data_IF_534478247120
#
_entry.id   IF_534478247120
#
_cell.length_a   1.000
_cell.length_b   1.000
_cell.length_c   1.000
_cell.angle_alpha   90.00
_cell.angle_beta   90.00
_cell.angle_gamma   90.00
#
_symmetry.space_group_name_H-M   'P 1'
#
loop_
_entity.id
_entity.type
_entity.pdbx_description
1 polymer ?
#
# COMPACT_ATOMS: atom_id res chain seq x y z
N UNK A 1 -33.79 -6.60 3.58
CA UNK A 1 -33.79 -6.48 5.10
C UNK A 1 -35.09 -6.09 5.70
N UNK A 2 -35.41 -6.78 6.73
CA UNK A 2 -36.06 -5.87 7.78
C UNK A 2 -36.05 -4.83 8.30
N UNK A 3 -36.50 -3.76 8.61
CA UNK A 3 -36.91 -2.91 9.89
C UNK A 3 -36.28 -3.15 11.26
N UNK A 4 -36.68 -4.16 11.49
CA UNK A 4 -36.12 -4.76 12.95
C UNK A 4 -34.78 -5.41 12.80
N UNK A 5 -34.31 -5.71 11.96
CA UNK A 5 -32.83 -6.39 11.36
C UNK A 5 -32.10 -4.92 11.22
N UNK A 6 -32.62 -4.01 10.51
CA UNK A 6 -31.68 -2.73 10.30
C UNK A 6 -31.59 -1.45 11.77
N UNK A 7 -32.33 -1.62 12.27
CA UNK A 7 -32.72 -0.83 13.62
C UNK A 7 -31.40 -1.94 14.61
N UNK A 8 -31.51 -2.99 14.61
CA UNK A 8 -30.36 -3.70 15.30
C UNK A 8 -29.00 -3.26 14.79
N UNK A 9 -28.82 -3.58 13.79
CA UNK A 9 -27.48 -3.55 13.13
C UNK A 9 -26.92 -1.68 12.95
N UNK A 10 -27.90 -0.89 12.75
CA UNK A 10 -27.54 0.47 13.12
C UNK A 10 -27.83 1.00 14.78
N UNK A 11 -28.18 -0.05 15.85
CA UNK A 11 -28.61 0.35 16.68
C UNK A 11 -29.13 1.18 17.33
N UNK A 12 -30.31 1.38 16.32
CA UNK A 12 -31.25 2.37 16.98
C UNK A 12 -32.89 1.72 17.33
N UNK A 13 -33.88 2.18 17.53
CA UNK A 13 -35.01 1.67 17.75
C UNK A 13 -36.07 1.87 16.65
N UNK A 14 -36.59 0.68 16.50
CA UNK A 14 -38.00 1.01 15.77
C UNK A 14 -38.29 1.69 15.00
N UNK A 15 -38.65 2.67 16.60
CA UNK A 15 -39.47 4.13 16.38
C UNK A 15 -38.51 4.85 15.72
N UNK A 16 -37.46 5.23 16.00
CA UNK A 16 -37.18 5.83 15.36
C UNK A 16 -36.69 5.90 14.16
N UNK A 17 -36.26 4.59 13.69
CA UNK A 17 -36.32 4.31 12.19
C UNK A 17 -37.85 4.50 11.35
N UNK A 18 -38.89 4.19 11.76
CA UNK A 18 -40.33 4.25 11.28
C UNK A 18 -40.51 5.56 11.11
N UNK A 19 -40.22 6.68 11.76
CA UNK A 19 -40.53 8.25 11.85
C UNK A 19 -39.17 8.98 10.39
N UNK A 20 -38.13 8.15 10.66
CA UNK A 20 -36.90 8.75 9.39
C UNK A 20 -37.56 8.12 8.12
N UNK A 21 -38.34 7.09 7.76
CA UNK A 21 -38.39 6.23 6.91
C UNK A 21 -40.28 7.12 6.82
N UNK A 22 -40.65 6.96 7.50
CA UNK A 22 -42.18 8.62 7.58
C UNK A 22 -41.59 10.38 6.97
N UNK A 23 -40.85 10.31 7.43
CA UNK A 23 -39.78 11.33 6.74
C UNK A 23 -39.32 11.67 5.74
N UNK A 24 -39.40 10.59 4.37
CA UNK A 24 -39.02 10.39 3.75
C UNK A 24 -39.90 10.41 2.30
N UNK A 25 -41.26 10.50 2.67
CA UNK A 25 -42.14 10.89 2.00
C UNK A 25 -42.64 11.85 1.00
N UNK A 26 -43.15 12.26 0.36
CA UNK A 26 -43.72 13.61 -0.11
C UNK A 26 -44.03 14.61 0.52
N UNK A 27 -43.32 14.42 1.98
CA UNK A 27 -43.87 15.91 2.78
C UNK A 27 -42.65 15.86 3.87
N UNK A 28 -41.64 16.53 3.50
CA UNK A 28 -40.80 16.47 5.20
C UNK A 28 -41.86 17.23 6.50
N UNK A 29 -42.15 16.47 6.91
CA UNK A 29 -42.52 17.08 8.85
C UNK A 29 -40.98 17.54 9.18
N UNK A 30 -41.25 19.11 8.79
CA UNK A 30 -39.89 20.04 9.39
C UNK A 30 -39.77 19.63 10.58
N UNK A 31 -39.53 18.89 11.11
CA UNK A 31 -39.17 19.13 12.71
C UNK A 31 -38.14 17.77 13.46
N UNK A 32 -37.56 17.06 12.09
CA UNK A 32 -36.71 16.01 12.38
C UNK A 32 -35.40 16.07 11.36
N UNK A 33 -34.31 16.77 10.84
CA UNK A 33 -33.42 16.65 10.22
C UNK A 33 -32.57 15.13 10.58
N UNK A 34 -32.13 14.41 10.70
CA UNK A 34 -32.07 13.19 10.94
C UNK A 34 -30.13 13.74 11.29
N UNK A 35 -29.85 13.31 12.29
CA UNK A 35 -28.47 14.00 12.98
C UNK A 35 -27.16 12.99 11.86
N UNK A 36 -26.64 13.77 12.08
CA UNK A 36 -25.28 13.30 10.76
C UNK A 36 -25.00 11.57 11.27
N UNK A 37 -24.84 11.85 12.23
CA UNK A 37 -24.33 10.45 13.07
C UNK A 37 -25.30 9.20 12.53
N UNK A 38 -26.73 9.29 12.50
CA UNK A 38 -28.06 8.47 12.10
C UNK A 38 -27.49 8.36 10.56
N UNK A 39 -27.25 9.06 9.89
CA UNK A 39 -26.76 8.78 8.24
C UNK A 39 -25.97 7.86 8.41
N UNK A 40 -25.01 8.18 8.77
CA UNK A 40 -23.48 7.45 9.14
C UNK A 40 -23.99 6.26 9.67
N UNK A 41 -24.64 5.67 10.76
CA UNK A 41 -24.71 4.39 11.00
C UNK A 41 -26.05 3.49 10.22
N UNK A 42 -26.74 4.51 9.64
CA UNK A 42 -27.85 3.94 8.65
C UNK A 42 -26.79 3.49 7.61
N UNK A 43 -25.93 4.08 6.97
CA UNK A 43 -25.25 3.09 5.63
C UNK A 43 -24.04 2.99 5.82
N UNK A 44 -23.45 2.38 6.97
CA UNK A 44 -22.76 1.45 7.28
C UNK A 44 -23.42 0.09 7.71
N UNK A 45 -24.84 0.21 7.98
CA UNK A 45 -25.86 -0.67 8.33
C UNK A 45 -26.22 -1.27 6.86
N UNK A 46 -26.47 -0.37 6.21
CA UNK A 46 -26.71 -1.17 4.64
C UNK A 46 -25.72 -1.28 3.79
N UNK A 47 -24.33 -0.82 4.24
CA UNK A 47 -23.59 -1.51 3.24
C UNK A 47 -23.15 -0.38 2.48
N UNK A 48 -23.41 0.94 2.35
CA UNK A 48 -23.44 1.78 1.47
C UNK A 48 -22.66 2.92 1.93
N UNK A 49 -22.02 3.87 0.77
CA UNK A 49 -21.63 5.15 1.16
C UNK A 49 -22.93 5.74 1.70
N UNK A 50 -22.50 6.91 3.01
CA UNK A 50 -23.30 7.43 3.19
C UNK A 50 -23.92 8.58 2.58
N UNK A 51 -23.08 8.86 1.14
CA UNK A 51 -23.59 10.25 0.24
C UNK A 51 -24.73 9.09 -0.91
N UNK A 52 -24.79 8.08 -0.65
CA UNK A 52 -25.79 7.37 -1.33
C UNK A 52 -26.97 7.54 -0.67
N UNK A 53 -26.93 8.06 0.55
CA UNK A 53 -28.51 7.51 1.52
C UNK A 53 -28.85 9.48 0.80
N UNK A 54 -28.04 10.53 0.63
CA UNK A 54 -28.71 11.73 0.38
C UNK A 54 -28.66 12.04 -1.68
N UNK A 55 -28.00 10.99 -1.77
CA UNK A 55 -28.02 11.54 -3.41
C UNK A 55 -28.01 10.29 -3.86
N UNK A 56 -29.05 9.50 -3.72
CA UNK A 56 -29.58 8.01 -4.39
C UNK A 56 -29.35 7.48 -5.91
N UNK A 57 -29.48 8.94 -6.86
CA UNK A 57 -29.57 8.23 -8.28
C UNK A 57 -27.86 8.62 -8.90
N UNK A 58 -27.01 8.06 -7.72
CA UNK A 58 -25.69 8.27 -8.46
C UNK A 58 -25.49 7.23 -9.64
N UNK A 59 -24.96 7.15 -10.78
CA UNK A 59 -23.82 8.66 -10.15
C UNK A 59 -24.85 9.56 -11.47
N UNK A 60 -25.23 9.84 -12.27
CA UNK A 60 -25.58 10.86 -13.00
C UNK A 60 -27.54 11.35 -12.81
N UNK A 61 -28.06 10.70 -12.19
CA UNK A 61 -30.06 11.27 -12.17
C UNK A 61 -30.25 12.10 -11.47
N UNK A 62 -30.86 12.73 -11.86
CA UNK A 62 -31.02 14.39 -11.48
C UNK A 62 -31.57 14.11 -9.86
N UNK A 63 -31.17 15.29 -9.40
CA UNK A 63 -31.45 16.18 -7.66
C UNK A 63 -31.31 17.31 -8.07
N UNK A 64 -31.96 17.39 -6.67
CA UNK A 64 -32.84 19.13 -6.15
C UNK A 64 -31.17 19.24 -5.49
N UNK A 65 -30.21 20.08 -5.56
CA UNK A 65 -28.84 20.31 -4.47
C UNK A 65 -29.23 20.85 -3.34
N UNK A 66 -30.15 22.20 -3.20
CA UNK A 66 -30.56 22.86 -2.54
C UNK A 66 -31.95 23.88 -3.34
N UNK A 67 -32.76 24.25 -2.72
CA UNK A 67 -34.04 24.75 -3.24
C UNK A 67 -34.23 25.38 -4.73
N UNK A 68 -34.83 24.89 -5.60
CA UNK A 68 -35.26 24.70 -7.08
C UNK A 68 -33.67 25.19 -7.79
N UNK A 69 -32.79 24.38 -7.37
CA UNK A 69 -30.74 24.20 -8.03
C UNK A 69 -31.16 22.34 -8.24
N UNK A 70 -31.59 22.04 -9.41
CA UNK A 70 -31.23 20.87 -10.13
C UNK A 70 -30.11 21.01 -10.57
N UNK A 71 -29.40 19.59 -10.51
CA UNK A 71 -28.13 18.79 -10.46
C UNK A 71 -28.35 17.14 -11.01
N UNK A 72 -26.95 16.70 -11.88
CA UNK A 72 -27.04 15.62 -12.05
C UNK A 72 -26.40 15.08 -10.29
N UNK A 73 -26.63 14.41 -9.84
CA UNK A 73 -26.46 13.17 -8.18
C UNK A 73 -24.79 13.67 -8.29
N UNK A 74 -23.86 12.81 -9.46
CA UNK A 74 -22.46 13.35 -9.13
C UNK A 74 -22.04 14.81 -8.98
N UNK A 75 -22.42 15.97 -9.54
CA UNK A 75 -22.14 17.50 -9.70
C UNK A 75 -22.44 17.52 -8.37
N UNK A 76 -23.90 17.11 -7.67
CA UNK A 76 -23.97 17.39 -6.07
C UNK A 76 -23.18 16.87 -4.69
N UNK A 77 -22.39 15.28 -5.41
CA UNK A 77 -21.45 15.24 -4.71
C UNK A 77 -19.80 15.76 -4.79
N UNK A 78 -19.92 16.22 -5.83
CA UNK A 78 -18.78 17.00 -6.38
C UNK A 78 -18.92 18.33 -4.89
N UNK A 79 -20.39 19.19 -5.46
CA UNK A 79 -20.17 20.27 -4.40
C UNK A 79 -20.19 20.24 -2.75
N UNK A 80 -20.87 18.88 -2.60
CA UNK A 80 -21.13 18.60 -0.98
C UNK A 80 -19.58 18.39 -0.51
N UNK A 81 -18.49 17.69 -1.38
CA UNK A 81 -17.17 17.38 -0.78
C UNK A 81 -16.47 18.65 -1.59
N UNK A 82 -16.78 19.54 -1.59
CA UNK A 82 -16.59 21.08 -1.78
C UNK A 82 -15.10 20.90 -3.05
N UNK A 83 -15.38 19.88 -3.61
CA UNK A 83 -14.52 19.74 -5.14
C UNK A 83 -15.09 20.82 -6.27
N UNK A 84 -16.64 21.61 -5.94
CA UNK A 84 -17.05 22.21 -6.74
C UNK A 84 -17.60 23.50 -6.26
N UNK A 85 -17.69 24.64 -6.35
CA UNK A 85 -18.40 25.54 -5.62
C UNK A 85 -19.99 25.57 -6.08
N UNK A 86 -20.17 26.67 -5.29
CA UNK A 86 -22.32 27.16 -5.86
C UNK A 86 -22.06 27.16 -7.04
N UNK A 87 -20.99 28.17 -7.20
CA UNK A 87 -21.00 29.21 -9.03
C UNK A 87 -21.02 27.97 -10.03
N UNK A 88 -20.19 26.96 -9.80
CA UNK A 88 -20.41 25.30 -11.02
C UNK A 88 -21.11 25.16 -11.19
N UNK A 89 -22.51 25.36 -10.00
CA UNK A 89 -24.01 24.88 -10.44
C UNK A 89 -24.92 25.80 -10.94
N UNK A 90 -24.59 27.08 -9.98
CA UNK A 90 -25.18 28.48 -10.57
C UNK A 90 -24.64 29.49 -10.50
N UNK A 91 -24.37 30.13 -11.96
CA UNK A 91 -23.16 31.05 -11.98
C UNK A 91 -23.76 32.45 -10.85
N UNK A 92 -24.92 32.92 -10.67
CA UNK A 92 -25.31 34.05 -10.23
C UNK A 92 -25.19 33.55 -8.74
N UNK A 93 -24.69 32.69 -7.97
CA UNK A 93 -24.52 32.61 -6.25
C UNK A 93 -23.39 33.49 -6.04
N UNK A 94 -23.77 34.33 -5.57
CA UNK A 94 -22.71 35.05 -4.55
C UNK A 94 -22.25 33.81 -3.48
N UNK A 95 -21.06 33.23 -3.79
CA UNK A 95 -20.31 32.65 -3.00
C UNK A 95 -19.20 32.77 -2.61
N UNK A 96 -18.93 33.36 -1.08
CA UNK A 96 -17.60 33.89 -0.32
C UNK A 96 -16.38 32.99 -1.12
N UNK A 97 -15.29 33.69 -1.82
CA UNK A 97 -14.13 33.71 -1.83
C UNK A 97 -13.34 32.84 -0.98
N UNK A 98 -12.90 31.08 -0.76
CA UNK A 98 -12.61 30.64 -0.19
C UNK A 98 -13.19 29.56 0.66
N UNK A 99 -14.37 29.30 0.52
CA UNK A 99 -15.41 28.29 1.07
C UNK A 99 -14.97 26.69 0.96
N UNK A 100 -14.07 26.87 0.18
CA UNK A 100 -13.63 25.16 0.28
C UNK A 100 -11.89 24.90 0.39
N UNK A 101 -11.59 26.33 0.55
CA UNK A 101 -9.84 26.48 0.66
C UNK A 101 -9.18 25.54 1.86
N UNK A 102 -9.76 25.22 3.12
CA UNK A 102 -9.13 24.16 3.76
C UNK A 102 -8.97 23.00 3.39
N UNK A 103 -10.24 22.05 2.43
CA UNK A 103 -10.69 21.19 2.03
C UNK A 103 -9.71 20.79 0.80
N UNK A 104 -9.38 21.64 -0.09
CA UNK A 104 -8.42 22.15 -1.27
C UNK A 104 -7.05 22.01 -0.46
N UNK A 105 -6.75 22.58 0.35
CA UNK A 105 -5.12 22.40 0.55
C UNK A 105 -5.28 20.99 1.51
N UNK A 106 -6.09 20.61 1.98
CA UNK A 106 -5.80 19.23 2.58
C UNK A 106 -5.82 17.91 1.59
N UNK A 107 -6.76 18.02 0.77
CA UNK A 107 -6.57 17.21 -0.57
C UNK A 107 -5.16 17.56 -1.06
N UNK A 108 -4.73 18.56 -1.34
CA UNK A 108 -3.73 19.22 -2.04
C UNK A 108 -2.17 18.27 -0.95
N UNK A 109 -2.11 18.30 0.39
CA UNK A 109 -1.33 17.94 1.13
C UNK A 109 -1.29 16.54 1.00
N UNK A 110 -2.81 15.44 0.66
CA UNK A 110 -2.62 14.10 1.15
C UNK A 110 -1.80 13.78 -0.59
N UNK A 111 -2.32 14.68 -1.96
CA UNK A 111 -1.77 14.23 -3.06
C UNK A 111 0.34 14.29 -2.47
N UNK A 112 0.45 15.42 -2.14
CA UNK A 112 1.93 15.20 -1.96
C UNK A 112 2.03 14.65 -0.70
N UNK A 113 1.80 14.16 -0.08
CA UNK A 113 2.07 12.76 0.77
C UNK A 113 2.32 11.79 0.27
N UNK A 114 1.15 11.24 -0.92
CA UNK A 114 1.16 10.32 -1.60
C UNK A 114 2.68 9.68 -3.01
N UNK A 115 2.58 11.17 -3.31
CA UNK A 115 3.92 11.08 -4.40
C UNK A 115 5.45 11.42 -3.42
N UNK A 116 5.51 11.99 -2.12
CA UNK A 116 6.61 11.73 -1.30
C UNK A 116 6.97 10.21 -0.66
N UNK A 117 5.86 9.68 -0.20
CA UNK A 117 5.55 8.49 -0.02
C UNK A 117 6.37 7.06 -1.27
N UNK A 118 5.62 7.54 -2.72
CA UNK A 118 5.82 6.93 -3.43
C UNK A 118 7.80 7.08 -3.61
N UNK A 119 7.87 8.42 -3.83
CA UNK A 119 9.20 8.66 -3.78
C UNK A 119 10.63 8.05 -2.63
N UNK A 120 9.81 7.85 -1.53
CA UNK A 120 10.64 7.24 -0.39
C UNK A 120 10.63 5.92 -0.86
N UNK A 121 9.73 4.41 -1.19
CA UNK A 121 10.07 3.25 -1.38
C UNK A 121 10.93 3.18 -2.80
N UNK A 122 10.97 4.20 -3.56
CA UNK A 122 11.67 4.17 -4.95
C UNK A 122 13.26 4.65 -4.53
N UNK A 123 13.19 5.54 -3.74
CA UNK A 123 15.19 5.83 -3.24
C UNK A 123 15.51 4.58 -2.47
N UNK A 124 14.42 4.15 -1.25
CA UNK A 124 15.05 3.20 -0.30
C UNK A 124 15.56 1.75 -1.45
N UNK A 125 14.54 1.37 -1.91
CA UNK A 125 14.98 0.13 -2.96
C UNK A 125 16.30 0.26 -3.62
N UNK A 126 16.28 1.56 -4.46
CA UNK A 126 17.52 2.12 -5.02
C UNK A 126 19.11 1.97 -4.62
N UNK A 127 18.96 2.57 -3.52
CA UNK A 127 19.71 2.56 -2.26
C UNK A 127 20.51 1.31 -1.81
N UNK A 128 19.24 0.27 -1.43
CA UNK A 128 19.32 -1.05 -1.16
C UNK A 128 20.05 -1.73 -2.06
N UNK A 129 19.81 -1.74 -3.06
CA UNK A 129 20.27 -2.20 -4.57
C UNK A 129 21.36 -1.63 -5.11
N UNK A 130 22.11 -0.20 -4.68
CA UNK A 130 22.96 -0.02 -5.01
C UNK A 130 24.62 -0.39 -3.94
N UNK A 131 23.85 -0.38 -2.54
CA UNK A 131 24.36 -1.24 -1.39
C UNK A 131 24.97 -2.29 -2.15
N UNK A 132 23.62 -3.37 -1.83
CA UNK A 132 24.27 -4.81 -2.23
C UNK A 132 24.69 -4.82 -3.43
N UNK A 133 25.19 -4.36 -4.80
CA UNK A 133 25.92 -4.23 -5.72
C UNK A 133 27.48 -3.77 -5.27
N UNK A 134 27.54 -3.02 -4.16
CA UNK A 134 28.65 -2.57 -3.80
C UNK A 134 29.55 -3.31 -2.87
N UNK A 135 28.73 -4.20 -2.45
CA UNK A 135 28.86 -5.22 -1.80
C UNK A 135 29.08 -6.80 -2.33
N UNK A 136 28.86 -7.15 -3.25
CA UNK A 136 28.91 -7.81 -4.14
C UNK A 136 30.45 -7.57 -4.96
N UNK A 137 30.48 -6.59 -5.69
CA UNK A 137 32.13 -5.69 -6.64
C UNK A 137 32.83 -6.50 -5.72
N UNK A 138 32.83 -5.68 -4.01
CA UNK A 138 34.47 -6.11 -2.77
C UNK A 138 34.23 -7.19 -2.74
N UNK A 139 33.04 -8.21 -2.52
CA UNK A 139 33.30 -9.78 -2.33
C UNK A 139 34.24 -10.58 -3.35
N UNK A 140 33.50 -10.51 -4.69
CA UNK A 140 33.78 -10.98 -6.14
C UNK A 140 35.57 -10.05 -6.02
N UNK A 141 36.16 -9.05 -5.52
CA UNK A 141 37.40 -8.93 -5.62
C UNK A 141 37.57 -9.40 -4.85
N UNK A 142 37.49 -9.76 -3.38
CA UNK A 142 38.43 -10.06 -2.50
C UNK A 142 38.45 -12.12 -3.37
N UNK A 143 37.61 -12.26 -3.44
CA UNK A 143 37.35 -13.70 -4.28
C UNK A 143 38.63 -14.11 -5.32
N UNK A 144 38.88 -13.42 -5.96
CA UNK A 144 39.23 -13.10 -7.29
C UNK A 144 41.13 -12.99 -6.61
N UNK A 145 41.36 -12.34 -5.85
CA UNK A 145 42.19 -11.90 -4.88
C UNK A 145 42.81 -13.03 -4.39
N UNK A 146 42.05 -14.09 -3.29
CA UNK A 146 41.88 -15.30 -2.84
C UNK A 146 42.46 -16.16 -3.98
N UNK A 147 42.01 -16.51 -5.11
CA UNK A 147 41.90 -17.52 -6.31
C UNK A 147 43.39 -17.02 -6.42
N UNK A 148 43.99 -16.29 -6.96
CA UNK A 148 45.10 -15.78 -7.64
C UNK A 148 45.88 -15.71 -6.71
N UNK A 149 46.24 -15.50 -5.62
CA UNK A 149 46.91 -15.97 -4.56
C UNK A 149 47.05 -17.17 -4.32
N UNK A 150 46.29 -18.46 -4.26
CA UNK A 150 46.17 -19.89 -4.54
C UNK A 150 46.48 -19.74 -5.62
N UNK A 151 46.60 -19.44 -6.72
CA UNK A 151 47.01 -20.08 -8.05
C UNK A 151 48.94 -19.82 -8.49
N UNK A 152 49.00 -18.72 -7.10
CA UNK A 152 50.31 -18.31 -7.41
C UNK A 152 51.30 -19.45 -6.73
N UNK A 153 50.48 -19.56 -5.66
CA UNK A 153 51.07 -20.54 -4.35
C UNK A 153 51.19 -21.98 -5.08
N UNK A 154 50.08 -22.41 -5.68
CA UNK A 154 50.46 -23.86 -6.43
C UNK A 154 51.43 -23.64 -7.65
N UNK A 155 51.19 -22.52 -8.60
CA UNK A 155 52.61 -22.19 -9.36
C UNK A 155 53.48 -22.10 -9.03
N UNK A 156 53.79 -21.50 -7.96
CA UNK A 156 55.45 -21.77 -7.34
C UNK A 156 55.68 -23.24 -6.32
N UNK A 157 54.45 -24.22 -6.04
CA UNK A 157 54.68 -25.42 -5.39
C UNK A 157 54.94 -26.15 -6.46
N UNK A 158 54.37 -26.58 -7.94
CA UNK A 158 54.54 -26.50 -9.27
C UNK A 158 56.17 -26.18 -9.98
N UNK A 159 56.66 -25.40 -9.30
CA UNK A 159 58.18 -24.92 -9.83
C UNK A 159 58.98 -25.47 -9.45
N UNK A 160 58.75 -25.31 -7.67
CA UNK A 160 59.94 -26.08 -6.70
C UNK A 160 60.26 -27.50 -6.52
N UNK A 161 58.86 -28.54 -7.16
CA UNK A 161 59.29 -29.51 -7.25
C UNK A 161 58.52 -30.30 -8.50
N UNK A 162 59.11 -31.05 -9.06
CA UNK A 162 58.90 -31.60 -10.62
C UNK A 162 57.68 -32.42 -10.93
N UNK A 163 56.90 -31.63 -10.23
CA UNK A 163 55.46 -32.48 -10.30
C UNK A 163 54.86 -32.97 -11.99
N UNK A 164 55.19 -34.58 -12.03
CA UNK A 164 54.44 -35.50 -13.71
C UNK A 164 52.93 -35.42 -12.97
N UNK A 165 51.86 -34.99 -13.49
CA UNK A 165 50.80 -35.80 -13.59
C UNK A 165 51.07 -37.48 -13.71
N UNK A 166 50.78 -37.56 -12.46
CA UNK A 166 50.10 -39.03 -12.40
C UNK A 166 51.12 -40.14 -10.97
N UNK A 167 50.14 -39.68 -10.06
CA UNK A 167 50.79 -40.23 -8.73
C UNK A 167 49.58 -40.34 -8.05
N UNK A 168 48.57 -41.24 -7.49
CA UNK A 168 48.18 -41.54 -6.17
C UNK A 168 47.38 -40.69 -5.46
N UNK A 169 46.03 -41.05 -5.05
CA UNK A 169 44.74 -40.58 -4.07
C UNK A 169 45.43 -39.85 -2.88
N UNK A 170 46.77 -40.11 -2.47
CA UNK A 170 47.14 -39.43 -1.20
C UNK A 170 47.89 -38.14 -1.51
N UNK A 171 48.25 -37.13 -2.37
CA UNK A 171 48.41 -36.47 -2.86
C UNK A 171 47.25 -35.41 -3.01
N UNK A 172 46.00 -35.80 -3.36
CA UNK A 172 44.94 -35.07 -2.89
C UNK A 172 44.83 -34.90 -2.29
N UNK A 173 44.91 -35.75 -0.59
CA UNK A 173 44.04 -35.59 0.42
C UNK A 173 45.56 -34.44 1.25
N UNK A 174 46.42 -34.39 0.86
CA UNK A 174 47.07 -33.71 1.65
C UNK A 174 47.13 -32.38 1.11
N UNK A 175 46.69 -32.05 -0.20
CA UNK A 175 46.47 -30.96 -1.21
C UNK A 175 45.35 -30.09 -0.46
N UNK A 176 43.98 -30.98 -0.26
CA UNK A 176 42.97 -30.57 0.55
C UNK A 176 42.52 -30.14 1.84
N UNK A 177 43.79 -30.92 2.56
CA UNK A 177 44.17 -30.50 4.16
C UNK A 177 45.02 -29.28 4.39
N UNK A 178 45.46 -28.78 3.33
CA UNK A 178 46.04 -27.73 3.08
C UNK A 178 45.80 -26.65 2.63
N UNK A 179 44.40 -26.75 1.72
CA UNK A 179 43.26 -26.12 0.96
C UNK A 179 42.47 -25.74 2.23
N UNK A 180 42.00 -26.32 2.97
CA UNK A 180 41.31 -26.46 4.49
C UNK A 180 42.15 -25.37 5.17
N UNK A 181 43.32 -25.59 5.50
CA UNK A 181 44.13 -24.52 6.67
C UNK A 181 44.28 -23.32 5.64
N UNK A 182 44.29 -23.50 4.54
CA UNK A 182 44.50 -22.09 3.91
C UNK A 182 43.15 -21.35 3.72
N UNK A 183 42.08 -21.68 4.26
CA UNK A 183 40.41 -21.25 4.33
C UNK A 183 40.20 -21.17 3.03
N UNK A 184 40.53 -22.18 1.92
CA UNK A 184 39.81 -21.96 0.20
C UNK A 184 39.25 -23.41 0.33
N UNK A 185 39.32 -24.08 0.60
CA UNK A 185 38.08 -25.24 0.86
C UNK A 185 36.56 -24.37 1.44
N UNK A 186 35.85 -24.09 0.98
CA UNK A 186 34.32 -24.21 1.51
C UNK A 186 34.06 -25.08 2.02
N UNK A 187 33.23 -25.56 3.22
CA UNK A 187 32.66 -26.63 3.17
C UNK A 187 31.34 -26.36 2.98
N UNK A 188 31.33 -27.68 1.95
CA UNK A 188 29.85 -27.41 1.49
C UNK A 188 28.65 -27.55 2.38
N UNK A 189 28.02 -26.39 2.70
CA UNK A 189 26.93 -26.19 4.07
C UNK A 189 26.42 -27.35 4.41
N UNK A 190 26.23 -28.29 5.16
CA UNK A 190 25.24 -29.03 5.49
C UNK A 190 24.02 -28.55 5.05
N UNK A 191 23.64 -29.12 4.29
CA UNK A 191 21.80 -29.09 3.61
C UNK A 191 21.09 -29.57 4.94
N UNK A 192 20.85 -28.73 5.72
CA UNK A 192 20.04 -29.21 6.80
C UNK A 192 18.82 -29.65 5.99
N UNK A 193 18.54 -30.94 5.55
CA UNK A 193 18.03 -31.25 5.02
C UNK A 193 16.83 -32.42 6.43
N UNK A 194 15.93 -31.68 6.42
CA UNK A 194 14.45 -32.51 7.13
C UNK A 194 14.49 -33.66 7.01
N UNK A 195 14.18 -34.72 8.15
CA UNK A 195 13.51 -36.06 8.07
C UNK A 195 13.50 -36.51 9.57
N UNK A 196 12.92 -36.20 9.90
CA UNK A 196 12.15 -37.43 11.02
C UNK A 196 12.99 -38.62 11.96
N UNK A 197 13.21 -38.40 12.98
CA UNK A 197 12.30 -39.89 13.88
C UNK A 197 12.66 -39.75 15.47
N UNK A 198 11.53 -39.96 16.01
CA UNK A 198 11.12 -40.07 18.04
C UNK A 198 10.91 -39.19 18.34
#
# INVERSE_FOLDING_TARGET
MSQLQLGREAGMSREVLANLESAAGDRPRVYEVPAVTTLVRLALALGVPPIELIYPELPDGPVEVWPDQQATSFQAVQWFSGESTAGDLAPDTDEPRGSNERLRLSRERERVRELVSGMGDAWISDRVRSNAERELRRSVTESIERVSLGMAELRSLMSRGGWQWGAGAGDVAQLEDRMRRAGMVVSDGDGDGDEATR
#
